data_IF_398551600683
#
_entry.id   IF_398551600683
#
_cell.length_a   1.000
_cell.length_b   1.000
_cell.length_c   1.000
_cell.angle_alpha   90.00
_cell.angle_beta   90.00
_cell.angle_gamma   90.00
#
_symmetry.space_group_name_H-M   'P 1'
#
loop_
_entity.id
_entity.type
_entity.pdbx_description
1 polymer ?
#
# COMPACT_ATOMS: atom_id res chain seq x y z
N UNK A 1 12.18 43.63 24.41
CA UNK A 1 11.18 42.87 25.44
C UNK A 1 10.65 41.94 25.61
N UNK A 2 9.71 41.03 26.42
CA UNK A 2 9.39 39.71 26.63
C UNK A 2 8.29 40.13 24.90
N UNK A 3 7.64 40.91 25.28
CA UNK A 3 6.64 40.86 24.07
C UNK A 3 7.34 40.99 22.59
N UNK A 4 8.31 41.47 22.31
CA UNK A 4 8.94 41.48 20.70
C UNK A 4 9.77 39.83 20.28
N UNK A 5 10.03 39.04 21.56
CA UNK A 5 10.43 37.88 21.20
C UNK A 5 9.15 36.96 21.63
N UNK A 6 8.12 36.81 21.64
CA UNK A 6 7.02 36.28 22.20
C UNK A 6 5.99 36.57 20.43
N UNK A 7 6.38 38.06 20.06
CA UNK A 7 5.61 38.15 18.80
C UNK A 7 7.00 37.73 17.48
N UNK A 8 8.29 37.52 17.75
CA UNK A 8 9.04 36.64 16.54
C UNK A 8 8.40 35.20 16.81
N UNK A 9 8.13 34.51 18.15
CA UNK A 9 7.81 33.49 17.60
C UNK A 9 6.81 33.62 17.23
N UNK A 10 5.62 34.15 17.43
CA UNK A 10 4.31 33.97 16.90
C UNK A 10 4.30 33.90 15.43
N UNK A 11 4.99 34.54 15.05
CA UNK A 11 5.31 35.32 13.38
C UNK A 11 5.74 33.82 12.41
N UNK A 12 6.92 33.39 13.25
CA UNK A 12 7.81 32.30 12.73
C UNK A 12 6.57 30.72 12.56
N UNK A 13 6.25 30.77 13.66
CA UNK A 13 5.12 29.48 13.82
C UNK A 13 3.84 29.81 12.31
N UNK A 14 3.87 31.05 12.47
CA UNK A 14 2.64 30.97 11.59
C UNK A 14 3.26 30.85 10.44
N UNK A 15 4.64 31.34 9.80
CA UNK A 15 5.22 30.79 8.46
C UNK A 15 5.33 29.75 8.45
N UNK A 16 5.57 28.73 9.12
CA UNK A 16 5.89 26.97 9.26
C UNK A 16 4.96 26.39 9.19
N UNK A 17 3.13 26.88 9.29
CA UNK A 17 2.35 26.40 9.13
C UNK A 17 1.78 27.01 7.61
N UNK A 18 2.06 27.48 7.29
CA UNK A 18 1.78 28.39 5.69
C UNK A 18 2.81 27.48 4.88
N UNK A 19 3.84 27.55 5.35
CA UNK A 19 5.07 26.03 4.30
C UNK A 19 4.37 24.65 4.73
N UNK A 20 3.99 24.54 5.35
CA UNK A 20 3.43 22.96 5.68
C UNK A 20 2.73 23.05 4.63
N UNK A 21 1.11 23.64 4.88
CA UNK A 21 0.44 23.27 3.50
C UNK A 21 0.54 23.51 2.26
N UNK A 22 1.61 24.03 2.08
CA UNK A 22 2.31 24.36 0.79
C UNK A 22 2.87 23.02 0.10
N UNK A 23 3.24 22.00 0.81
CA UNK A 23 4.12 21.25 0.84
C UNK A 23 2.92 20.08 0.04
N UNK A 24 3.09 19.46 -1.20
CA UNK A 24 2.06 18.14 -1.74
C UNK A 24 2.80 17.00 -0.88
N UNK A 25 1.65 16.13 -0.10
CA UNK A 25 2.43 14.66 0.36
C UNK A 25 1.86 13.88 -0.90
N UNK A 26 2.25 13.51 -1.55
CA UNK A 26 2.74 12.96 -1.96
C UNK A 26 2.64 11.09 -1.48
N UNK A 27 1.54 10.31 -1.52
CA UNK A 27 1.20 9.00 -1.04
C UNK A 27 0.97 8.04 -2.05
N UNK A 28 2.00 7.42 -2.72
CA UNK A 28 1.74 6.17 -3.85
C UNK A 28 1.17 4.99 -2.54
N UNK A 29 0.29 4.25 -2.98
CA UNK A 29 -0.56 3.05 -2.04
C UNK A 29 0.34 1.96 -3.58
N UNK A 30 0.88 1.45 -2.63
CA UNK A 30 1.47 -0.16 -3.45
C UNK A 30 -0.10 -0.41 -4.40
N UNK A 31 0.49 -1.10 -5.16
CA UNK A 31 -0.30 -1.98 -5.99
C UNK A 31 -0.45 -3.12 -5.28
N UNK A 32 -1.29 -3.74 -5.65
CA UNK A 32 -1.89 -4.94 -4.56
C UNK A 32 -2.54 -5.84 -5.54
N UNK A 33 -2.18 -7.34 -6.02
CA UNK A 33 -3.11 -7.95 -6.41
C UNK A 33 -4.39 -8.30 -5.84
N UNK A 34 -4.99 -9.26 -6.30
CA UNK A 34 -6.29 -9.66 -5.94
C UNK A 34 -6.19 -10.98 -5.74
N UNK A 35 -6.64 -11.58 -5.03
CA UNK A 35 -6.98 -12.92 -4.97
C UNK A 35 -7.35 -13.92 -5.73
N UNK A 36 -6.73 -14.84 -5.98
CA UNK A 36 -7.23 -15.94 -7.54
C UNK A 36 -8.35 -16.56 -7.00
N UNK A 37 -8.82 -17.03 -5.68
CA UNK A 37 -9.77 -17.85 -5.17
C UNK A 37 -10.89 -17.03 -4.51
N UNK A 38 -10.67 -15.44 -4.29
CA UNK A 38 -11.79 -15.10 -4.02
C UNK A 38 -11.98 -13.51 -4.23
N UNK A 39 -11.27 -12.97 -5.35
CA UNK A 39 -11.16 -11.77 -5.65
C UNK A 39 -10.84 -10.96 -4.64
N UNK A 40 -10.97 -11.13 -3.20
CA UNK A 40 -10.46 -10.07 -2.30
C UNK A 40 -8.73 -9.51 -2.58
N UNK A 41 -8.62 -8.20 -1.59
CA UNK A 41 -6.96 -8.14 -1.47
C UNK A 41 -6.05 -8.78 -0.67
N UNK A 42 -4.55 -9.12 -1.24
CA UNK A 42 -3.37 -9.42 -1.19
C UNK A 42 -2.70 -8.48 -0.31
N UNK A 43 -2.02 -8.96 0.98
CA UNK A 43 -1.53 -8.16 1.82
C UNK A 43 0.33 -9.01 1.33
N UNK A 44 1.42 -8.46 1.12
CA UNK A 44 2.88 -8.55 1.02
C UNK A 44 3.45 -9.14 2.54
N UNK A 45 3.39 -10.57 2.71
CA UNK A 45 3.47 -11.13 3.92
C UNK A 45 5.33 -12.05 3.54
N UNK A 46 6.17 -11.82 4.52
CA UNK A 46 7.14 -12.81 4.30
C UNK A 46 7.50 -14.29 4.97
N UNK A 47 7.75 -14.98 4.31
CA UNK A 47 7.95 -16.13 4.35
C UNK A 47 9.40 -16.66 4.97
N UNK A 48 9.67 -18.03 5.01
CA UNK A 48 10.82 -18.41 5.74
C UNK A 48 11.77 -18.29 4.69
N UNK A 49 11.89 -18.18 3.64
CA UNK A 49 13.13 -17.49 2.52
C UNK A 49 12.20 -16.36 1.38
N UNK A 50 11.29 -16.66 1.10
CA UNK A 50 10.90 -15.35 0.56
C UNK A 50 9.45 -15.03 0.83
N UNK A 51 9.64 -13.47 -0.16
CA UNK A 51 8.10 -13.19 0.43
C UNK A 51 7.07 -13.65 -0.35
N UNK A 52 5.86 -13.64 -0.16
CA UNK A 52 4.65 -13.79 -0.52
C UNK A 52 3.01 -13.55 -0.71
N UNK A 53 2.20 -12.88 -1.02
CA UNK A 53 0.78 -12.73 -1.13
C UNK A 53 0.22 -13.44 -0.84
N UNK A 54 -0.72 -13.02 0.22
CA UNK A 54 -1.47 -13.89 0.93
C UNK A 54 -3.06 -12.87 1.00
N UNK A 55 -3.78 -13.92 0.66
CA UNK A 55 -5.25 -13.11 0.72
C UNK A 55 -5.54 -12.24 2.40
N UNK A 56 -5.92 -11.02 2.19
CA UNK A 56 -6.55 -10.39 4.07
C UNK A 56 -7.61 -11.54 4.64
N UNK A 57 -8.19 -12.34 3.73
CA UNK A 57 -9.21 -13.04 4.47
C UNK A 57 -9.08 -14.55 5.10
N UNK A 58 -7.31 -14.49 5.51
CA UNK A 58 -6.95 -15.58 5.94
C UNK A 58 -7.26 -16.13 7.28
N UNK A 59 -7.68 -16.91 7.68
CA UNK A 59 -8.01 -18.06 7.58
C UNK A 59 -8.66 -19.07 6.68
N UNK A 60 -9.85 -18.13 6.54
CA UNK A 60 -11.34 -18.46 5.68
C UNK A 60 -10.74 -18.53 4.20
N UNK A 61 -9.49 -17.46 3.90
CA UNK A 61 -9.04 -18.25 2.49
C UNK A 61 -7.84 -18.02 2.48
N UNK A 62 -7.46 -19.30 1.67
CA UNK A 62 -5.86 -19.42 1.77
C UNK A 62 -5.33 -19.15 0.30
N UNK A 63 -5.63 -18.32 -0.15
CA UNK A 63 -5.53 -17.49 -1.37
C UNK A 63 -3.67 -17.54 -1.41
N UNK A 64 -2.73 -17.78 -2.23
CA UNK A 64 -1.42 -17.24 -2.17
C UNK A 64 -1.07 -17.12 -3.56
N UNK A 65 0.03 -15.99 -3.99
CA UNK A 65 0.68 -15.72 -5.03
C UNK A 65 1.99 -15.27 -4.61
N UNK A 66 3.11 -15.48 -5.46
CA UNK A 66 5.05 -15.23 -5.44
C UNK A 66 4.77 -14.40 -5.34
N UNK A 67 5.77 -13.41 -4.78
CA UNK A 67 5.73 -12.08 -4.46
C UNK A 67 6.09 -11.09 -5.94
N UNK A 68 6.40 -11.94 -7.09
CA UNK A 68 5.87 -11.47 -8.39
C UNK A 68 5.04 -11.13 -9.49
N UNK A 69 4.05 -11.25 -8.52
CA UNK A 69 2.47 -11.94 -9.18
C UNK A 69 1.68 -9.91 -9.77
N UNK A 70 2.15 -9.32 -9.67
CA UNK A 70 1.78 -7.64 -9.43
C UNK A 70 1.81 -7.49 -11.20
N UNK A 71 2.49 -8.04 -11.81
CA UNK A 71 2.21 -7.98 -13.56
C UNK A 71 1.20 -9.16 -14.08
N UNK A 72 0.84 -7.74 -14.40
CA UNK A 72 -0.83 -8.17 -14.99
C UNK A 72 -0.99 -9.11 -16.23
N UNK A 73 -1.21 -10.76 -15.98
CA UNK A 73 -2.20 -11.47 -17.18
C UNK A 73 -2.29 -12.37 -16.54
N UNK A 74 -3.20 -12.84 -15.90
CA UNK A 74 -3.53 -14.55 -16.15
C UNK A 74 -4.52 -14.62 -17.27
N UNK A 75 -3.51 -15.63 -18.36
CA UNK A 75 -4.09 -15.90 -19.37
C UNK A 75 -4.76 -17.90 -19.15
N UNK A 76 -6.01 -17.04 -18.97
CA UNK A 76 -6.40 -18.67 -18.49
C UNK A 76 -6.11 -19.55 -19.41
N UNK A 77 -5.43 -20.39 -18.91
CA UNK A 77 -5.06 -21.97 -19.47
C UNK A 77 -6.77 -22.77 -19.27
N UNK A 78 -7.37 -22.73 -20.88
CA UNK A 78 -8.38 -23.15 -20.99
C UNK A 78 -7.87 -24.69 -20.69
N UNK A 79 -8.61 -25.52 -19.44
CA UNK A 79 -8.45 -26.90 -19.61
C UNK A 79 -8.78 -27.70 -20.94
N UNK A 80 -8.15 -28.62 -21.40
CA UNK A 80 -8.64 -29.58 -21.74
C UNK A 80 -9.89 -30.46 -21.37
N UNK A 81 -11.24 -30.13 -22.09
CA UNK A 81 -12.28 -31.30 -22.17
C UNK A 81 -11.41 -32.46 -22.45
N UNK A 82 -11.87 -33.70 -21.89
CA UNK A 82 -11.80 -34.63 -23.16
C UNK A 82 -13.26 -35.29 -23.62
N UNK A 83 -13.39 -35.15 -24.59
CA UNK A 83 -14.35 -36.24 -25.29
C UNK A 83 -13.93 -38.04 -25.45
#
# INVERSE_FOLDING_TARGET
TLDSFMQKQAQWLAHLMEKGKAQPIQFTLPKTPACPRCGGTMQKRMGKTTPFWGCTRYPACKGMLNASAVTGSRKTRRGNSPA
#
